data_IF_051604820991
#
_entry.id   IF_051604820991
#
_cell.length_a   1.000
_cell.length_b   1.000
_cell.length_c   1.000
_cell.angle_alpha   90.00
_cell.angle_beta   90.00
_cell.angle_gamma   90.00
#
_symmetry.space_group_name_H-M   'P 1'
#
loop_
_entity.id
_entity.type
_entity.pdbx_description
1 polymer ?
#
# COMPACT_ATOMS: atom_id res chain seq x y z
N UNK A 1 -43.62 -13.41 -6.56
CA UNK A 1 -43.17 -12.83 -5.27
C UNK A 1 -41.92 -12.86 -4.81
N UNK A 2 -40.97 -13.48 -5.34
CA UNK A 2 -39.29 -13.73 -5.26
C UNK A 2 -38.64 -12.49 -5.92
N UNK A 3 -39.03 -12.27 -7.42
CA UNK A 3 -38.21 -11.15 -8.53
C UNK A 3 -37.97 -9.57 -7.20
N UNK A 4 -38.86 -9.37 -6.78
CA UNK A 4 -39.40 -8.44 -6.35
C UNK A 4 -38.18 -7.81 -4.97
N UNK A 5 -37.88 -9.22 -4.06
CA UNK A 5 -36.70 -8.81 -3.01
C UNK A 5 -35.69 -9.05 -3.71
N UNK A 6 -34.82 -9.28 -5.34
CA UNK A 6 -33.91 -9.43 -5.13
C UNK A 6 -33.52 -8.22 -6.37
N UNK A 7 -34.28 -7.79 -6.64
CA UNK A 7 -34.06 -6.34 -7.14
C UNK A 7 -34.02 -5.06 -6.74
N UNK A 8 -35.04 -5.62 -5.39
CA UNK A 8 -34.36 -4.21 -4.26
C UNK A 8 -33.38 -4.70 -3.56
N UNK A 9 -32.88 -5.76 -3.15
CA UNK A 9 -31.49 -6.23 -2.80
C UNK A 9 -30.09 -5.64 -3.61
N UNK A 10 -30.43 -5.57 -4.97
CA UNK A 10 -29.62 -5.26 -5.94
C UNK A 10 -29.12 -3.99 -6.07
N UNK A 11 -30.86 -2.84 -6.29
CA UNK A 11 -30.32 -1.78 -6.01
C UNK A 11 -30.07 -0.92 -4.81
N UNK A 12 -30.46 -1.63 -3.63
CA UNK A 12 -29.39 -1.53 -2.76
C UNK A 12 -27.96 -1.53 -2.04
N UNK A 13 -27.71 -2.29 -2.81
CA UNK A 13 -26.27 -3.40 -3.09
C UNK A 13 -25.26 -2.48 -3.85
N UNK A 14 -26.16 -1.75 -5.52
CA UNK A 14 -25.37 -1.32 -6.07
C UNK A 14 -25.14 0.42 -5.94
N UNK A 15 -26.52 1.09 -4.83
CA UNK A 15 -26.09 2.14 -4.20
C UNK A 15 -24.92 2.78 -3.22
N UNK A 16 -24.92 1.26 -2.30
CA UNK A 16 -23.64 1.30 -1.39
C UNK A 16 -22.73 0.86 -2.23
N UNK A 17 -21.98 0.36 -3.22
CA UNK A 17 -21.01 0.17 -3.87
C UNK A 17 -20.58 1.42 -4.54
N UNK A 18 -21.84 2.47 -5.20
CA UNK A 18 -21.38 3.57 -5.96
C UNK A 18 -20.86 4.66 -4.48
N UNK A 19 -21.61 4.57 -3.65
CA UNK A 19 -21.14 5.36 -1.61
C UNK A 19 -19.87 5.17 -1.63
N UNK A 20 -19.64 3.73 -1.55
CA UNK A 20 -17.85 3.69 -1.04
C UNK A 20 -16.66 4.15 -2.60
N UNK A 21 -16.96 3.67 -3.20
CA UNK A 21 -16.62 4.24 -4.90
C UNK A 21 -16.23 5.85 -4.96
N UNK A 22 -17.20 6.55 -4.58
CA UNK A 22 -17.60 7.98 -4.31
C UNK A 22 -16.58 8.68 -3.22
N UNK A 23 -15.79 7.84 -2.20
CA UNK A 23 -15.24 8.05 -1.45
C UNK A 23 -13.94 8.17 -1.51
N UNK A 24 -13.35 6.93 -2.27
CA UNK A 24 -12.11 6.54 -2.81
C UNK A 24 -12.14 5.32 -3.61
N UNK A 25 -11.33 5.36 -4.36
CA UNK A 25 -11.17 3.73 -5.11
C UNK A 25 -10.80 2.87 -4.53
N UNK A 26 -11.46 1.46 -4.52
CA UNK A 26 -11.59 0.31 -4.07
C UNK A 26 -10.64 -0.68 -5.14
N UNK A 27 -10.20 -1.91 -4.72
CA UNK A 27 -10.47 -3.30 -5.69
C UNK A 27 -11.36 -4.04 -5.33
N UNK A 28 -11.53 -4.71 -6.48
CA UNK A 28 -12.40 -5.80 -6.43
C UNK A 28 -12.80 -6.39 -5.42
N UNK A 29 -11.86 -6.89 -4.99
CA UNK A 29 -12.06 -8.03 -3.64
C UNK A 29 -12.61 -7.39 -2.48
N UNK A 30 -11.83 -5.83 -2.35
CA UNK A 30 -12.07 -5.15 -1.46
C UNK A 30 -13.84 -4.53 -1.30
N UNK A 31 -13.82 -4.33 -2.28
CA UNK A 31 -15.70 -3.86 -2.51
C UNK A 31 -16.36 -4.74 -2.02
N UNK A 32 -16.45 -6.34 -3.11
CA UNK A 32 -16.70 -7.35 -2.81
C UNK A 32 -17.19 -7.89 -1.27
N UNK A 33 -15.90 -7.92 -0.53
CA UNK A 33 -15.74 -8.54 0.62
C UNK A 33 -16.65 -7.22 1.86
N UNK A 34 -16.92 -6.60 1.83
CA UNK A 34 -17.44 -5.59 2.22
C UNK A 34 -19.25 -5.23 1.93
N UNK A 35 -19.23 -5.45 1.21
CA UNK A 35 -20.81 -6.10 0.19
C UNK A 35 -21.59 -7.01 0.79
N UNK A 36 -20.41 -8.04 0.99
CA UNK A 36 -20.98 -9.82 1.03
C UNK A 36 -21.14 -9.37 2.63
N UNK A 37 -21.04 -8.84 3.80
CA UNK A 37 -21.61 -9.13 4.68
C UNK A 37 -22.86 -8.32 4.96
N UNK A 38 -23.98 -7.60 4.29
CA UNK A 38 -24.98 -7.45 4.02
C UNK A 38 -25.87 -8.21 2.62
N UNK A 39 -25.04 -8.44 1.87
CA UNK A 39 -25.97 -8.57 0.38
C UNK A 39 -25.18 -9.83 0.27
N UNK A 40 -26.27 -10.81 -0.34
CA UNK A 40 -25.70 -12.49 -1.21
C UNK A 40 -24.81 -12.28 -2.34
N UNK A 41 -23.81 -13.44 -1.84
CA UNK A 41 -23.04 -13.32 -3.05
C UNK A 41 -22.76 -12.95 -4.45
N UNK A 42 -24.21 -13.91 -4.82
CA UNK A 42 -24.44 -13.52 -6.22
C UNK A 42 -25.05 -12.70 -6.43
N UNK A 43 -25.68 -11.59 -5.92
CA UNK A 43 -25.76 -10.34 -6.14
C UNK A 43 -24.69 -9.20 -6.22
N UNK A 44 -23.73 -9.53 -5.15
CA UNK A 44 -22.57 -8.80 -5.05
C UNK A 44 -21.78 -8.92 -6.20
N UNK A 45 -21.48 -10.39 -6.57
CA UNK A 45 -20.97 -10.88 -7.56
C UNK A 45 -21.35 -9.93 -8.92
N UNK A 46 -22.75 -9.96 -9.49
CA UNK A 46 -23.20 -8.84 -10.42
C UNK A 46 -23.01 -7.60 -10.57
N UNK A 47 -23.14 -7.55 -9.47
CA UNK A 47 -22.54 -5.51 -9.11
C UNK A 47 -21.39 -5.49 -9.54
N UNK A 48 -19.90 -6.15 -9.08
CA UNK A 48 -18.75 -6.01 -9.39
C UNK A 48 -18.53 -6.33 -10.56
N UNK A 49 -19.42 -6.67 -11.24
CA UNK A 49 -19.12 -7.18 -12.67
C UNK A 49 -19.77 -6.09 -13.88
N UNK A 50 -20.28 -5.31 -13.31
CA UNK A 50 -21.38 -4.47 -14.07
C UNK A 50 -20.37 -3.45 -13.74
N UNK A 51 -19.65 -3.11 -12.32
CA UNK A 51 -19.24 -1.87 -12.24
C UNK A 51 -17.60 -1.72 -13.23
N UNK A 52 -16.98 -2.88 -12.94
CA UNK A 52 -15.53 -3.20 -13.70
C UNK A 52 -16.21 -2.68 -15.66
N UNK A 53 -17.00 -3.83 -15.91
CA UNK A 53 -17.47 -3.04 -17.40
C UNK A 53 -17.80 -1.72 -17.45
N UNK A 54 -18.24 -0.92 -16.61
CA UNK A 54 -18.88 0.05 -16.84
C UNK A 54 -17.46 1.33 -16.26
N UNK A 55 -16.44 0.58 -16.35
CA UNK A 55 -15.09 1.23 -15.47
C UNK A 55 -15.46 1.94 -14.50
N UNK A 56 -16.42 1.98 -13.55
CA UNK A 56 -16.46 2.17 -12.50
C UNK A 56 -15.67 1.97 -11.00
N UNK A 57 -15.41 0.82 -11.50
CA UNK A 57 -14.54 -0.31 -10.40
C UNK A 57 -13.44 -0.45 -11.19
N UNK A 58 -11.85 -0.05 -10.75
CA UNK A 58 -10.86 -0.54 -11.74
C UNK A 58 -9.81 -1.16 -10.87
N UNK A 59 -9.37 -2.52 -10.55
CA UNK A 59 -8.21 -2.84 -10.04
C UNK A 59 -6.59 -2.09 -10.37
N UNK A 60 -6.79 -1.26 -11.44
CA UNK A 60 -5.68 -0.90 -11.76
C UNK A 60 -5.54 0.74 -11.43
N UNK A 61 -6.94 1.73 -11.21
CA UNK A 61 -6.56 2.34 -10.89
C UNK A 61 -6.73 3.10 -8.98
N UNK A 62 -7.08 1.62 -8.55
CA UNK A 62 -6.99 1.11 -7.23
C UNK A 62 -5.19 0.83 -7.05
N UNK A 63 -4.33 0.12 -7.38
CA UNK A 63 -3.31 -0.26 -7.48
C UNK A 63 -2.49 1.06 -7.85
N UNK A 64 -2.32 1.44 -8.76
CA UNK A 64 -1.64 2.96 -9.23
C UNK A 64 -1.72 3.93 -8.13
N UNK A 65 -3.10 4.44 -7.80
CA UNK A 65 -3.12 5.28 -6.21
C UNK A 65 -2.56 4.21 -4.78
N UNK A 66 -2.77 3.10 -4.51
CA UNK A 66 -1.75 2.77 -3.70
C UNK A 66 -1.01 3.18 -3.82
N UNK A 67 0.21 2.72 -4.38
CA UNK A 67 1.72 2.31 -5.10
C UNK A 67 1.52 3.81 -5.11
N UNK A 68 1.50 4.99 -5.43
CA UNK A 68 1.97 6.42 -5.22
C UNK A 68 1.86 6.94 -3.79
N UNK A 69 0.47 6.52 -3.73
CA UNK A 69 0.66 6.85 -1.93
C UNK A 69 1.50 6.61 -0.83
N UNK A 70 1.95 4.88 -1.03
CA UNK A 70 2.73 4.30 -0.35
C UNK A 70 4.22 4.67 -0.51
N UNK A 71 4.48 5.24 -1.83
CA UNK A 71 5.61 6.04 -2.28
C UNK A 71 6.05 6.81 -1.45
N UNK A 72 4.93 8.02 -1.61
CA UNK A 72 5.30 9.31 -1.14
C UNK A 72 5.17 9.26 0.58
N UNK A 73 4.39 8.13 1.44
CA UNK A 73 4.84 7.64 2.75
C UNK A 73 6.34 7.11 2.80
N UNK A 74 6.92 6.71 2.22
CA UNK A 74 8.25 6.18 2.35
C UNK A 74 8.43 4.59 2.60
N UNK A 75 7.12 4.00 2.14
CA UNK A 75 7.33 2.38 1.86
C UNK A 75 7.93 1.70 0.87
N UNK A 76 8.56 0.34 0.93
CA UNK A 76 9.82 0.17 -0.54
C UNK A 76 8.40 -0.89 -1.22
N UNK A 77 8.80 -1.03 -2.26
CA UNK A 77 8.03 -2.05 -3.12
C UNK A 77 7.89 -3.27 -2.75
N UNK A 78 8.50 -4.21 -1.85
CA UNK A 78 8.38 -5.57 -1.34
C UNK A 78 7.02 -5.14 0.16
N UNK A 79 6.92 -4.16 0.50
CA UNK A 79 5.76 -3.57 1.43
C UNK A 79 4.55 -3.93 0.44
N UNK A 80 4.43 -2.66 -0.15
CA UNK A 80 3.99 -2.23 -1.23
C UNK A 80 2.78 -3.70 -2.04
N UNK A 81 3.95 -4.35 -2.30
CA UNK A 81 3.26 -5.75 -3.28
C UNK A 81 2.75 -6.91 -2.40
N UNK A 82 3.19 -6.65 -1.04
CA UNK A 82 2.17 -7.51 -0.23
C UNK A 82 0.77 -6.81 0.38
N UNK A 83 1.17 -5.49 0.61
CA UNK A 83 -0.47 -4.79 0.35
C UNK A 83 -1.42 -4.94 -0.90
N UNK A 84 -0.75 -4.58 -2.13
CA UNK A 84 -1.50 -4.84 -3.36
C UNK A 84 -2.19 -6.51 -3.16
N UNK A 85 -1.09 -7.73 -3.01
CA UNK A 85 -1.77 -8.90 -2.99
C UNK A 85 -3.30 -9.04 -1.76
N UNK A 86 -2.99 -8.76 -0.52
CA UNK A 86 -3.78 -8.66 0.45
C UNK A 86 -5.58 -7.98 0.26
N UNK A 87 -4.79 -7.01 -0.84
CA UNK A 87 -6.27 -6.71 -1.61
C UNK A 87 -6.62 -7.36 -3.18
N UNK A 88 -5.90 -8.26 -3.39
CA UNK A 88 -6.87 -9.40 -4.41
C UNK A 88 -6.03 -8.41 -5.50
N UNK A 89 -5.06 -8.03 -5.71
CA UNK A 89 -4.73 -7.40 -6.50
C UNK A 89 -3.91 -8.57 -7.66
N UNK A 90 -3.75 -8.69 -8.72
CA UNK A 90 -3.27 -9.87 -9.61
C UNK A 90 -2.01 -9.42 -9.62
N UNK A 91 -0.92 -10.55 -9.79
CA UNK A 91 0.42 -10.14 -9.44
C UNK A 91 1.29 -9.62 -10.64
N UNK A 92 0.85 -10.03 -12.16
CA UNK A 92 1.52 -9.26 -13.04
C UNK A 92 0.97 -7.68 -12.83
N UNK A 93 -0.21 -7.33 -12.81
CA UNK A 93 -0.99 -5.68 -12.62
C UNK A 93 0.15 -4.96 -10.88
N UNK A 94 0.32 -5.73 -10.16
CA UNK A 94 1.24 -5.03 -8.72
C UNK A 94 2.01 -4.89 -9.84
N UNK A 95 3.13 -5.92 -10.31
CA UNK A 95 4.31 -5.79 -11.00
C UNK A 95 4.58 -4.36 -11.74
N UNK A 96 3.76 -4.50 -12.33
CA UNK A 96 3.86 -3.18 -13.54
C UNK A 96 3.33 -1.86 -12.62
N UNK A 97 2.51 -1.75 -12.36
CA UNK A 97 2.21 -0.48 -11.23
C UNK A 97 3.42 -0.21 -10.04
N UNK A 98 3.85 -1.26 -9.35
CA UNK A 98 5.26 -0.83 -8.42
C UNK A 98 6.37 -0.64 -9.76
N UNK A 99 6.74 -1.31 -10.87
CA UNK A 99 7.42 -0.59 -11.91
C UNK A 99 7.66 0.55 -12.35
N UNK A 100 6.82 1.00 -12.34
CA UNK A 100 6.79 2.59 -12.87
C UNK A 100 7.50 3.62 -12.09
N UNK A 101 7.93 3.06 -10.87
CA UNK A 101 8.87 3.96 -9.65
C UNK A 101 10.20 3.48 -9.71
N UNK A 102 11.25 2.28 -10.78
CA UNK A 102 11.86 1.55 -10.78
C UNK A 102 13.14 1.99 -10.49
N UNK A 103 13.28 3.67 -11.55
CA UNK A 103 14.03 4.23 -11.47
C UNK A 103 14.42 5.44 -9.72
N UNK A 104 13.44 5.22 -9.49
CA UNK A 104 12.89 6.32 -8.23
C UNK A 104 13.44 5.72 -6.49
N UNK A 105 13.40 4.32 -6.47
CA UNK A 105 13.53 3.05 -5.27
C UNK A 105 14.48 3.74 -4.02
N UNK A 106 16.02 3.96 -5.90
CA UNK A 106 17.12 3.97 -4.50
C UNK A 106 16.72 5.85 -3.69
N UNK A 107 16.58 6.82 -4.63
CA UNK A 107 16.50 8.19 -4.17
C UNK A 107 14.99 7.77 -2.95
N UNK A 108 14.31 7.44 -3.00
CA UNK A 108 13.37 7.59 -2.25
C UNK A 108 13.93 6.47 -0.61
N UNK A 109 14.63 5.90 -0.66
CA UNK A 109 15.06 4.81 0.30
C UNK A 109 15.90 5.48 1.01
N UNK A 110 17.07 6.59 0.31
CA UNK A 110 18.15 7.50 1.29
C UNK A 110 16.91 9.02 1.86
N UNK A 111 16.05 9.59 1.08
CA UNK A 111 15.20 10.68 1.84
C UNK A 111 14.87 9.94 3.07
N UNK A 112 13.95 8.90 2.69
CA UNK A 112 14.19 8.25 4.25
C UNK A 112 14.62 7.56 5.46
N UNK A 113 15.77 7.27 4.67
CA UNK A 113 16.84 7.01 5.84
C UNK A 113 17.28 8.43 6.44
N UNK A 114 17.48 9.81 5.58
CA UNK A 114 18.06 10.63 5.98
C UNK A 114 16.73 11.42 7.25
N UNK A 115 15.68 11.64 6.60
CA UNK A 115 14.95 12.13 7.83
C UNK A 115 14.74 10.85 8.95
N UNK A 116 15.00 9.63 8.66
CA UNK A 116 15.22 9.48 10.25
C UNK A 116 16.28 9.14 10.59
N UNK A 117 17.26 9.43 10.19
CA UNK A 117 18.73 9.51 11.08
C UNK A 117 18.56 10.83 11.78
N UNK A 118 18.17 11.89 11.36
CA UNK A 118 18.28 13.08 11.87
C UNK A 118 16.92 13.41 13.16
N UNK A 119 16.05 12.67 12.84
CA UNK A 119 15.61 11.91 14.12
C UNK A 119 16.64 11.40 15.37
N UNK A 120 17.22 10.69 15.50
CA UNK A 120 18.33 10.04 15.74
C UNK A 120 19.44 11.27 16.32
N UNK A 121 20.24 11.67 15.82
CA UNK A 121 21.03 12.78 15.86
C UNK A 121 19.89 13.88 16.51
N UNK A 122 19.21 14.17 16.72
CA UNK A 122 18.12 15.06 17.55
C UNK A 122 18.32 14.51 19.26
N UNK A 123 18.12 13.19 19.20
CA UNK A 123 18.14 12.72 19.98
C UNK A 123 19.77 12.38 21.22
N UNK A 124 20.11 12.07 20.53
CA UNK A 124 21.78 12.19 20.91
C UNK A 124 22.46 13.29 21.21
N UNK A 125 22.00 14.85 20.41
CA UNK A 125 22.22 15.59 20.65
C UNK A 125 21.73 15.95 22.09
N UNK A 126 20.72 15.68 22.20
CA UNK A 126 19.86 16.16 23.90
C UNK A 126 20.65 14.97 24.87
N UNK A 127 21.21 14.06 24.66
CA UNK A 127 21.74 13.43 25.40
C UNK A 127 23.76 13.78 25.40
N UNK A 128 23.97 14.62 25.56
CA UNK A 128 25.45 15.00 25.42
C UNK A 128 26.23 14.49 26.82
N UNK A 129 27.10 13.27 26.78
CA UNK A 129 27.58 12.92 27.38
C UNK A 129 29.13 11.84 26.12
N UNK A 130 30.28 12.87 25.67
CA UNK A 130 31.29 12.40 24.91
C UNK A 130 31.60 11.31 25.20
N UNK A 131 31.43 10.22 24.06
CA UNK A 131 31.80 8.83 23.46
C UNK A 131 31.65 8.64 22.32
N UNK A 132 33.06 9.42 21.58
CA UNK A 132 33.04 8.49 20.17
C UNK A 132 33.23 7.16 19.84
N UNK A 133 32.46 6.20 19.80
CA UNK A 133 31.96 4.95 20.38
C UNK A 133 31.85 4.06 18.87
N UNK A 134 33.22 3.60 18.21
CA UNK A 134 32.61 2.68 16.69
C UNK A 134 31.39 1.87 16.66
N UNK A 135 31.81 1.06 18.15
CA UNK A 135 30.28 0.04 18.67
C UNK A 135 29.04 1.46 18.29
N UNK A 136 28.64 2.18 18.38
CA UNK A 136 27.31 2.83 18.87
C UNK A 136 27.08 3.44 17.54
N UNK A 137 28.19 3.90 16.68
CA UNK A 137 27.58 3.97 14.99
C UNK A 137 27.94 3.12 14.35
N UNK A 138 28.10 1.53 14.40
CA UNK A 138 27.93 0.30 14.33
C UNK A 138 25.95 -0.42 14.61
N UNK A 139 26.38 0.17 15.62
CA UNK A 139 24.49 -0.04 16.00
C UNK A 139 23.62 0.68 15.65
N UNK A 140 23.54 1.99 15.21
CA UNK A 140 23.01 2.71 14.83
C UNK A 140 22.73 2.63 13.20
N UNK A 141 23.54 2.09 12.34
CA UNK A 141 23.56 1.59 11.33
C UNK A 141 22.85 0.44 11.29
N UNK A 142 23.24 -0.15 12.21
CA UNK A 142 22.15 -1.93 12.47
C UNK A 142 20.94 -1.84 12.26
N UNK A 143 20.54 -0.58 13.27
CA UNK A 143 19.13 -0.10 13.64
C UNK A 143 18.12 0.43 12.50
N UNK A 144 19.06 1.65 11.48
CA UNK A 144 18.77 1.81 10.29
C UNK A 144 18.23 1.06 9.19
N UNK A 145 18.96 -0.16 8.80
CA UNK A 145 19.22 -1.00 7.83
C UNK A 145 17.82 -1.67 8.38
N UNK A 146 17.72 -2.20 9.56
CA UNK A 146 16.28 -3.11 9.82
C UNK A 146 15.31 -2.35 9.67
N UNK A 147 15.68 -0.64 9.76
CA UNK A 147 14.28 -0.27 9.30
C UNK A 147 13.73 0.13 8.46
N UNK A 148 14.96 0.24 7.16
CA UNK A 148 14.59 0.19 6.15
C UNK A 148 14.05 -1.60 5.40
N UNK A 149 14.39 -1.74 5.88
CA UNK A 149 13.74 -3.59 5.63
C UNK A 149 12.21 -3.64 5.81
N UNK A 150 11.80 -3.08 7.29
CA UNK A 150 10.81 -3.23 7.72
C UNK A 150 9.86 -2.42 6.85
N UNK A 151 9.94 -0.77 6.37
CA UNK A 151 9.76 -0.48 5.24
C UNK A 151 9.64 -1.14 4.07
N UNK A 152 10.29 -2.24 3.69
CA UNK A 152 9.43 -2.93 2.62
C UNK A 152 10.86 -2.78 1.49
N UNK A 153 12.57 -2.02 1.74
CA UNK A 153 13.08 -2.01 0.52
C UNK A 153 14.05 -2.67 0.47
N UNK A 154 14.27 -3.64 -0.79
CA UNK A 154 14.83 -4.90 -1.32
C UNK A 154 16.71 -4.63 -0.55
N UNK A 155 17.08 -5.78 -0.50
CA UNK A 155 18.48 -5.65 0.50
C UNK A 155 19.39 -4.69 -0.37
N UNK A 156 19.29 -5.16 -2.17
CA UNK A 156 20.37 -4.25 -2.40
C UNK A 156 20.27 -3.03 -2.83
N UNK A 157 18.87 -1.99 -2.62
CA UNK A 157 18.87 -0.91 -2.47
C UNK A 157 19.69 -0.45 -0.79
N UNK A 158 19.02 -1.44 0.25
CA UNK A 158 19.71 -0.85 1.43
C UNK A 158 21.05 -1.03 1.48
N UNK A 159 21.50 -2.44 1.33
CA UNK A 159 22.86 -2.28 1.49
C UNK A 159 23.85 -0.94 0.28
N UNK A 160 22.95 -0.36 -0.72
CA UNK A 160 24.28 0.16 -1.72
C UNK A 160 24.06 1.69 -0.65
N UNK A 161 23.21 1.93 0.28
CA UNK A 161 22.95 3.23 1.00
C UNK A 161 23.88 2.85 2.22
N UNK A 162 24.40 1.98 1.98
CA UNK A 162 25.27 1.74 3.92
C UNK A 162 27.02 1.47 3.20
N UNK A 163 27.24 1.34 1.86
CA UNK A 163 28.62 0.99 1.38
C UNK A 163 28.97 2.52 1.24
#
# INVERSE_FOLDING_TARGET
>A
MKTTSLDSQYARARSAALHYLARREHSAYELATKLTRRYRTAVVGSIVDELIENGELSDRRFAETLVRSRFNRGFGPIYISKELRSKGIEAQLAKECIGAFDGEWQARAKEVLEKKRGQYDYALDAQVDGGNNVDEAKALKEKLARFLFGRGYPSDIVFRLFS
#
